data_IF_080872818709
#
_entry.id   IF_080872818709
#
_cell.length_a   1.000
_cell.length_b   1.000
_cell.length_c   1.000
_cell.angle_alpha   90.00
_cell.angle_beta   90.00
_cell.angle_gamma   90.00
#
_symmetry.space_group_name_H-M   'P 1'
#
loop_
_entity.id
_entity.type
_entity.pdbx_description
1 polymer ?
#
# COMPACT_ATOMS: atom_id res chain seq x y z
N UNK A 1 10.33 -8.79 -11.95
CA UNK A 1 10.85 -10.02 -10.87
C UNK A 1 10.82 -10.98 -11.63
N UNK A 2 10.14 -11.88 -12.86
CA UNK A 2 10.58 -13.07 -12.96
C UNK A 2 11.60 -12.75 -14.16
N UNK A 3 12.07 -11.85 -14.49
CA UNK A 3 13.21 -12.12 -15.40
C UNK A 3 14.47 -11.81 -14.28
N UNK A 4 14.42 -10.68 -13.60
CA UNK A 4 15.06 -11.02 -12.47
C UNK A 4 15.73 -12.47 -11.65
N UNK A 5 14.39 -13.20 -11.51
CA UNK A 5 14.83 -14.71 -10.74
C UNK A 5 15.84 -15.64 -12.25
N UNK A 6 15.32 -15.16 -13.47
CA UNK A 6 16.02 -15.77 -14.51
C UNK A 6 17.74 -15.48 -14.74
N UNK A 7 17.14 -14.04 -14.36
CA UNK A 7 19.10 -13.84 -14.50
C UNK A 7 19.65 -14.24 -13.29
N UNK A 8 19.66 -14.46 -12.04
CA UNK A 8 19.95 -14.86 -10.85
C UNK A 8 20.27 -16.33 -10.97
N UNK A 9 19.39 -17.58 -11.84
CA UNK A 9 19.33 -18.54 -12.16
C UNK A 9 20.69 -18.87 -12.70
N UNK A 10 20.58 -17.59 -14.05
CA UNK A 10 21.91 -17.83 -14.99
C UNK A 10 23.06 -17.34 -14.42
N UNK A 11 23.23 -16.42 -13.69
CA UNK A 11 24.10 -16.18 -12.59
C UNK A 11 24.49 -16.88 -11.75
N UNK A 12 23.77 -18.03 -11.34
CA UNK A 12 24.25 -19.17 -10.55
C UNK A 12 24.22 -18.71 -9.19
N UNK A 13 22.76 -17.38 -8.82
CA UNK A 13 22.80 -17.15 -7.56
C UNK A 13 21.27 -17.70 -7.25
N UNK A 14 21.54 -19.27 -6.90
CA UNK A 14 20.56 -19.73 -6.49
C UNK A 14 19.46 -19.91 -5.39
N UNK A 15 20.50 -19.25 -4.11
CA UNK A 15 19.88 -19.25 -2.96
C UNK A 15 18.79 -17.40 -2.96
N UNK A 16 19.70 -17.01 -3.84
CA UNK A 16 18.84 -15.41 -4.29
C UNK A 16 17.38 -15.60 -5.17
N UNK A 17 17.67 -16.77 -6.16
CA UNK A 17 16.52 -16.94 -6.96
C UNK A 17 15.31 -17.55 -5.88
N UNK A 18 15.89 -18.77 -5.31
CA UNK A 18 14.95 -19.27 -4.11
C UNK A 18 13.90 -18.47 -3.18
N UNK A 19 15.07 -17.48 -2.74
CA UNK A 19 14.43 -16.36 -1.70
C UNK A 19 13.07 -15.45 -2.63
N UNK A 20 13.43 -15.02 -3.39
CA UNK A 20 12.77 -14.76 -4.52
C UNK A 20 11.57 -15.21 -5.26
N UNK A 21 11.50 -16.02 -5.29
CA UNK A 21 10.15 -17.52 -5.52
C UNK A 21 9.62 -17.49 -4.15
N UNK A 22 10.52 -17.90 -3.14
CA UNK A 22 9.64 -17.91 -1.80
C UNK A 22 9.14 -16.22 -1.66
N UNK A 23 9.31 -15.22 -1.59
CA UNK A 23 8.63 -14.08 -1.40
C UNK A 23 7.35 -13.80 -2.56
N UNK A 24 7.90 -14.08 -3.90
CA UNK A 24 6.44 -13.57 -5.00
C UNK A 24 5.37 -15.03 -4.54
N UNK A 25 5.91 -16.28 -4.08
CA UNK A 25 4.55 -17.20 -3.25
C UNK A 25 3.48 -16.43 -2.32
N UNK A 26 4.64 -15.85 -1.25
CA UNK A 26 3.47 -15.12 -0.23
C UNK A 26 2.84 -14.05 -0.77
N UNK A 27 3.23 -13.22 -1.42
CA UNK A 27 2.90 -11.92 -2.38
C UNK A 27 1.66 -12.72 -3.36
N UNK A 28 1.38 -13.70 -3.61
CA UNK A 28 0.41 -13.98 -4.82
C UNK A 28 -0.64 -14.86 -3.94
N UNK A 29 -0.14 -15.20 -2.41
CA UNK A 29 -1.32 -16.02 -1.61
C UNK A 29 -2.34 -15.07 -1.26
N UNK A 30 -1.98 -13.52 -0.98
CA UNK A 30 -2.38 -12.65 -0.36
C UNK A 30 -3.33 -12.11 -1.70
N UNK A 31 -2.71 -11.90 -2.82
CA UNK A 31 -3.58 -10.91 -3.52
C UNK A 31 -4.38 -12.03 -4.33
N UNK A 32 -4.31 -13.30 -4.19
CA UNK A 32 -5.50 -14.36 -4.63
C UNK A 32 -6.37 -14.78 -3.58
N UNK A 33 -6.49 -13.95 -2.42
CA UNK A 33 -7.39 -14.23 -0.85
C UNK A 33 -8.75 -14.48 -1.51
N UNK A 34 -9.14 -15.76 -2.51
CA UNK A 34 -9.97 -16.45 -2.51
C UNK A 34 -11.40 -15.32 -2.62
N UNK A 35 -11.17 -13.87 -3.36
CA UNK A 35 -11.86 -12.80 -3.93
C UNK A 35 -12.38 -12.14 -2.20
N UNK A 36 -11.54 -12.47 -1.33
CA UNK A 36 -12.14 -11.40 -0.06
C UNK A 36 -11.48 -10.36 -0.42
N UNK A 37 -12.18 -9.26 0.20
CA UNK A 37 -11.85 -7.27 -0.21
C UNK A 37 -10.97 -7.37 1.51
N UNK A 38 -11.78 -7.69 2.28
CA UNK A 38 -11.62 -7.21 3.84
C UNK A 38 -10.34 -8.59 4.41
N UNK A 39 -9.10 -7.98 4.76
CA UNK A 39 -8.49 -9.15 5.37
C UNK A 39 -8.06 -8.80 6.83
N UNK A 40 -6.41 -9.40 7.34
CA UNK A 40 -6.20 -8.52 8.48
C UNK A 40 -5.16 -7.49 8.26
N UNK A 41 -4.85 -6.58 9.27
CA UNK A 41 -3.75 -6.25 9.03
C UNK A 41 -2.27 -6.71 8.92
N UNK A 42 -2.27 -7.75 10.18
CA UNK A 42 -1.38 -8.99 9.48
C UNK A 42 -0.87 -9.65 8.26
N UNK A 43 -2.24 -9.85 7.26
CA UNK A 43 -1.43 -10.30 6.31
C UNK A 43 -1.59 -9.32 5.36
N UNK A 44 -1.83 -7.83 5.03
CA UNK A 44 -1.44 -6.61 4.30
C UNK A 44 -0.28 -6.56 4.60
N UNK A 45 0.28 -6.37 5.81
CA UNK A 45 1.65 -6.32 6.35
C UNK A 45 2.38 -6.96 5.85
N UNK A 46 2.14 -8.44 5.61
CA UNK A 46 3.16 -9.58 4.97
C UNK A 46 3.28 -9.47 3.82
N UNK A 47 1.93 -9.18 3.51
CA UNK A 47 2.33 -8.92 1.84
C UNK A 47 2.78 -7.84 1.15
N UNK A 48 3.45 -6.72 2.12
CA UNK A 48 3.89 -5.51 2.23
C UNK A 48 4.92 -5.50 2.08
N UNK A 49 5.62 -6.26 3.31
CA UNK A 49 7.13 -7.25 3.54
C UNK A 49 7.72 -7.59 2.25
N UNK A 50 6.85 -8.80 1.66
CA UNK A 50 6.91 -9.66 0.75
C UNK A 50 7.35 -8.98 -0.67
N UNK A 51 6.28 -8.06 -0.93
CA UNK A 51 6.69 -6.94 -2.17
C UNK A 51 7.95 -6.28 -1.74
N UNK A 52 8.52 -5.13 -0.54
CA UNK A 52 9.46 -4.45 -0.52
C UNK A 52 10.70 -5.70 -0.16
N UNK A 53 10.55 -6.93 -0.01
CA UNK A 53 12.06 -7.82 -0.50
C UNK A 53 12.05 -8.34 -1.44
N UNK A 54 10.99 -8.36 -2.36
CA UNK A 54 11.03 -8.14 -3.96
C UNK A 54 11.92 -7.20 -4.75
N UNK A 55 11.28 -5.81 -4.38
CA UNK A 55 11.87 -5.06 -4.74
C UNK A 55 13.22 -4.23 -4.16
N UNK A 56 13.61 -4.78 -2.75
CA UNK A 56 15.11 -4.36 -2.51
C UNK A 56 16.15 -5.04 -3.58
N UNK A 57 15.54 -6.65 -3.55
CA UNK A 57 16.56 -7.51 -4.35
C UNK A 57 16.76 -7.02 -5.59
N UNK A 58 16.03 -6.16 -6.31
CA UNK A 58 15.64 -5.65 -7.59
C UNK A 58 16.62 -4.45 -7.58
N UNK A 59 16.64 -3.65 -6.91
CA UNK A 59 17.11 -2.08 -6.55
C UNK A 59 18.48 -2.79 -6.30
N UNK A 60 19.07 -3.40 -5.63
CA UNK A 60 20.30 -4.37 -5.30
C UNK A 60 20.25 -3.33 -3.76
N UNK A 61 19.62 -3.50 -2.87
CA UNK A 61 19.66 -2.69 -1.69
C UNK A 61 19.83 -1.60 -1.98
N UNK A 62 19.61 -0.26 -2.85
CA UNK A 62 19.75 0.77 -2.74
C UNK A 62 19.19 1.92 -1.81
N UNK A 63 18.14 0.82 -0.74
CA UNK A 63 17.48 1.39 0.16
C UNK A 63 17.25 0.77 1.10
N UNK A 64 16.70 1.34 2.15
CA UNK A 64 16.54 0.55 3.84
C UNK A 64 15.05 0.59 3.48
N UNK A 65 14.02 -0.60 4.12
CA UNK A 65 12.63 -0.20 4.52
C UNK A 65 12.49 -0.85 6.11
N UNK A 66 11.98 -0.18 6.57
CA UNK A 66 11.67 -0.79 8.15
C UNK A 66 10.16 -0.56 8.43
N UNK A 67 9.48 -1.66 9.43
CA UNK A 67 8.14 -1.73 9.44
C UNK A 67 8.23 -1.51 11.36
N UNK A 68 7.60 -0.68 11.85
CA UNK A 68 7.46 -0.19 13.40
C UNK A 68 5.57 -0.11 13.57
N UNK A 69 5.67 -1.50 13.80
CA UNK A 69 3.86 -1.59 13.68
C UNK A 69 3.44 -2.17 15.33
N UNK A 70 2.90 -1.82 15.85
CA UNK A 70 1.71 -2.04 17.18
C UNK A 70 1.21 -3.43 17.57
N UNK A 71 1.47 -4.38 17.91
CA UNK A 71 0.92 -5.90 17.68
C UNK A 71 -0.73 -5.60 17.89
N UNK A 72 -1.26 -4.72 18.80
CA UNK A 72 -2.72 -4.53 18.85
C UNK A 72 -3.37 -4.75 17.74
N UNK A 73 -2.54 -3.90 16.78
CA UNK A 73 -3.24 -3.30 15.32
C UNK A 73 -3.55 -4.78 14.49
N UNK A 74 -2.55 -5.77 14.67
CA UNK A 74 -2.23 -6.44 13.38
C UNK A 74 -3.33 -7.25 13.34
N UNK A 75 -4.62 -7.81 14.18
CA UNK A 75 -5.60 -8.58 14.57
C UNK A 75 -6.84 -7.38 14.01
N UNK A 76 -6.64 -6.78 13.17
CA UNK A 76 -7.70 -5.95 13.02
C UNK A 76 -8.21 -5.99 11.35
N UNK A 77 -9.07 -5.51 10.97
CA UNK A 77 -10.02 -5.27 9.75
C UNK A 77 -9.21 -3.99 8.85
N UNK A 78 -8.57 -4.55 7.61
CA UNK A 78 -8.24 -3.35 6.33
C UNK A 78 -8.66 -3.96 5.21
N UNK A 79 -8.95 -3.10 4.35
CA UNK A 79 -9.16 -3.11 3.11
C UNK A 79 -8.05 -4.08 2.22
N UNK A 80 -7.85 -4.88 1.78
CA UNK A 80 -6.45 -5.32 0.84
C UNK A 80 -5.97 -4.65 -0.74
N UNK A 81 -4.63 -4.75 -0.40
CA UNK A 81 -3.99 -4.01 -1.09
C UNK A 81 -4.37 -2.41 -1.29
N UNK A 82 -3.98 -1.77 -0.58
CA UNK A 82 -3.85 -0.40 0.18
C UNK A 82 -2.37 0.25 0.36
N UNK A 83 -1.34 -0.52 1.27
CA UNK A 83 -0.72 -0.36 1.64
C UNK A 83 0.39 -0.09 0.21
N UNK A 84 0.26 -1.56 -0.62
CA UNK A 84 1.41 -1.47 -1.45
C UNK A 84 1.33 -0.58 -2.63
N UNK A 85 0.45 0.34 -2.86
CA UNK A 85 0.11 1.35 -3.92
C UNK A 85 1.03 2.42 -3.31
N UNK A 86 1.06 2.55 -2.01
CA UNK A 86 1.94 3.52 -1.72
C UNK A 86 3.17 3.22 -1.31
N UNK A 87 3.62 2.22 -1.04
CA UNK A 87 4.93 1.41 -1.26
C UNK A 87 5.49 1.89 -2.43
N UNK A 88 4.65 1.43 -3.81
CA UNK A 88 5.23 1.85 -5.03
C UNK A 88 5.33 3.25 -5.22
N UNK A 89 4.86 3.83 -4.54
CA UNK A 89 4.71 5.82 -4.43
C UNK A 89 5.97 6.14 -4.26
N UNK A 90 6.01 5.27 -3.22
CA UNK A 90 7.43 5.73 -2.59
C UNK A 90 8.81 5.03 -3.27
N UNK A 91 8.86 3.91 -3.70
CA UNK A 91 10.07 3.79 -4.33
C UNK A 91 10.04 4.46 -6.18
N UNK A 92 9.19 4.74 -6.58
CA UNK A 92 9.12 4.65 -7.88
C UNK A 92 9.34 6.61 -8.00
N UNK A 93 8.89 7.03 -7.17
CA UNK A 93 8.49 8.66 -7.03
C UNK A 93 9.74 9.06 -5.99
N UNK A 94 9.73 8.62 -4.62
CA UNK A 94 10.76 8.56 -3.32
C UNK A 94 12.40 8.68 -3.97
N UNK A 95 12.01 7.33 -3.51
CA UNK A 95 13.97 6.82 -3.02
C UNK A 95 14.52 5.77 -4.35
N UNK A 96 13.53 5.39 -5.34
CA UNK A 96 14.46 4.72 -6.52
C UNK A 96 15.04 5.79 -7.09
N UNK A 97 14.48 7.39 -7.29
CA UNK A 97 15.17 8.25 -8.15
C UNK A 97 16.48 8.65 -7.30
N UNK A 98 16.62 8.33 -6.25
CA UNK A 98 17.64 8.93 -5.19
C UNK A 98 19.12 8.50 -5.91
N UNK A 99 20.30 9.50 -5.78
CA UNK A 99 21.60 8.81 -6.23
C UNK A 99 22.17 8.05 -5.68
N UNK A 100 23.11 7.11 -6.12
CA UNK A 100 23.46 5.93 -5.45
C UNK A 100 24.09 6.09 -4.18
N UNK A 101 25.05 7.15 -3.89
CA UNK A 101 25.65 7.88 -2.41
C UNK A 101 24.40 8.22 -1.90
N UNK A 102 23.15 8.22 -1.86
CA UNK A 102 22.33 8.72 -1.08
C UNK A 102 21.57 7.64 0.12
N UNK A 103 21.16 7.99 1.24
CA UNK A 103 20.59 6.94 2.27
C UNK A 103 19.00 6.88 1.86
N UNK A 104 18.46 6.31 0.87
CA UNK A 104 16.97 6.22 1.04
C UNK A 104 16.56 5.24 1.42
N UNK A 105 15.39 5.43 2.33
CA UNK A 105 14.74 5.16 3.27
C UNK A 105 13.26 4.87 3.43
N UNK A 106 12.50 4.07 3.50
CA UNK A 106 11.06 3.71 3.91
C UNK A 106 10.77 3.22 5.05
N UNK A 107 9.70 4.17 5.72
CA UNK A 107 9.57 3.46 7.35
C UNK A 107 7.72 2.98 6.84
N UNK A 108 7.81 2.13 7.11
CA UNK A 108 5.88 1.91 7.69
C UNK A 108 5.46 1.61 9.11
N UNK A 109 4.95 2.84 9.38
CA UNK A 109 4.38 2.24 11.34
C UNK A 109 2.89 2.04 10.82
N UNK A 110 2.60 1.83 12.31
CA UNK A 110 1.13 1.39 12.28
C UNK A 110 0.85 1.55 13.82
N UNK A 111 -0.14 2.29 14.20
CA UNK A 111 -0.74 2.74 15.60
C UNK A 111 -2.14 2.60 16.11
N UNK A 112 -2.20 2.36 17.28
CA UNK A 112 -3.90 2.99 17.47
C UNK A 112 -3.62 3.99 17.93
N UNK A 113 -4.77 4.81 17.77
CA UNK A 113 -5.26 5.86 18.29
C UNK A 113 -6.88 5.79 18.41
N UNK A 114 -7.30 5.53 19.78
CA UNK A 114 -8.48 5.86 20.43
C UNK A 114 -9.13 4.72 19.35
N UNK A 115 -10.19 5.03 18.45
CA UNK A 115 -10.69 4.20 17.95
C UNK A 115 -10.84 4.11 16.78
N UNK A 116 -9.50 4.26 16.46
CA UNK A 116 -8.91 4.41 14.68
C UNK A 116 -7.95 3.85 15.12
N UNK A 117 -7.31 3.52 13.61
CA UNK A 117 -5.97 2.67 13.41
C UNK A 117 -5.31 3.73 12.26
N UNK A 118 -4.21 4.59 12.23
CA UNK A 118 -3.18 4.81 11.61
C UNK A 118 -1.69 3.96 11.03
N UNK A 119 -2.01 3.88 9.39
CA UNK A 119 -0.76 3.21 8.90
C UNK A 119 -0.18 4.05 8.39
N UNK A 120 0.90 4.59 8.68
CA UNK A 120 1.87 5.79 7.92
C UNK A 120 2.76 4.94 7.28
N UNK A 121 3.23 5.28 6.19
CA UNK A 121 4.46 5.64 4.73
C UNK A 121 4.95 6.19 4.63
N UNK A 122 6.29 6.72 5.05
CA UNK A 122 7.44 7.91 4.92
C UNK A 122 8.67 7.27 4.64
N UNK A 123 8.87 8.36 3.09
CA UNK A 123 10.10 8.14 2.19
C UNK A 123 10.86 9.30 2.39
N UNK A 124 12.15 9.44 2.11
CA UNK A 124 12.92 10.65 2.13
C UNK A 124 13.27 11.17 1.43
N UNK A 125 12.57 10.69 -0.24
CA UNK A 125 13.11 10.97 -1.68
C UNK A 125 12.64 12.05 -2.13
N UNK A 126 12.60 12.04 -3.14
CA UNK A 126 12.44 13.93 -3.93
C UNK A 126 11.20 14.26 -3.54
N UNK A 127 10.23 14.01 -2.91
CA UNK A 127 8.91 14.46 -2.37
C UNK A 127 8.34 14.89 -3.91
N UNK A 128 7.26 15.73 -3.58
CA UNK A 128 6.33 16.90 -4.63
C UNK A 128 6.26 17.89 -4.57
N UNK A 129 6.12 18.98 -5.32
CA UNK A 129 5.67 20.09 -5.42
C UNK A 129 3.86 20.40 -4.46
N UNK A 130 3.55 21.26 -4.37
CA UNK A 130 2.35 21.12 -3.81
C UNK A 130 1.21 21.38 -4.59
N UNK A 131 1.69 21.73 -6.30
CA UNK A 131 0.71 21.71 -7.12
C UNK A 131 0.56 20.10 -7.76
N UNK A 132 1.27 19.36 -7.71
CA UNK A 132 1.32 17.82 -8.11
C UNK A 132 0.79 17.69 -6.39
N UNK A 133 0.64 17.58 -5.37
CA UNK A 133 0.02 16.72 -4.51
C UNK A 133 -1.32 17.18 -4.38
N UNK A 134 -1.81 18.32 -4.72
CA UNK A 134 -3.15 18.62 -4.64
C UNK A 134 -4.07 17.96 -5.80
N UNK A 135 -3.75 17.97 -7.31
CA UNK A 135 -4.11 16.75 -8.13
C UNK A 135 -4.49 15.53 -7.55
N UNK A 136 -3.14 15.06 -6.63
CA UNK A 136 -3.29 13.52 -6.64
C UNK A 136 -4.66 13.32 -6.17
N UNK A 137 -5.41 14.14 -5.14
CA UNK A 137 -6.12 13.85 -4.48
C UNK A 137 -7.23 14.61 -4.52
N UNK A 138 -7.62 15.04 -5.91
CA UNK A 138 -8.62 15.63 -6.45
C UNK A 138 -9.01 15.80 -7.44
N UNK A 139 -8.39 14.95 -8.49
CA UNK A 139 -8.55 15.16 -10.04
C UNK A 139 -8.27 13.78 -10.70
N UNK A 140 -9.33 12.89 -10.63
CA UNK A 140 -9.79 11.26 -11.35
C UNK A 140 -9.30 11.70 -13.38
N UNK A 141 -9.66 12.89 -13.59
CA UNK A 141 -9.60 13.14 -15.22
C UNK A 141 -8.23 13.45 -15.75
N UNK A 142 -7.01 13.89 -14.61
CA UNK A 142 -6.04 14.15 -15.52
C UNK A 142 -4.51 14.05 -15.26
N UNK A 143 -4.47 12.84 -14.41
CA UNK A 143 -3.47 11.30 -14.45
C UNK A 143 -2.83 11.03 -15.28
N UNK A 144 -1.56 11.30 -15.60
CA UNK A 144 -0.75 10.82 -16.90
C UNK A 144 -0.93 9.38 -16.65
N UNK A 145 -1.51 8.59 -17.85
CA UNK A 145 -1.58 7.49 -18.68
C UNK A 145 -0.22 6.64 -17.80
N UNK A 146 0.77 7.13 -17.12
CA UNK A 146 1.46 6.28 -16.45
C UNK A 146 2.31 7.04 -15.42
N UNK A 147 2.05 6.95 -14.63
CA UNK A 147 2.39 6.86 -13.30
C UNK A 147 0.74 7.13 -11.73
N UNK A 148 1.61 6.75 -10.79
CA UNK A 148 0.90 6.42 -9.39
C UNK A 148 -0.41 7.09 -9.18
N UNK A 149 -1.15 8.59 -9.73
CA UNK A 149 -2.15 8.89 -8.89
C UNK A 149 -3.29 8.13 -9.18
N UNK A 150 -3.46 7.29 -9.98
CA UNK A 150 -4.35 6.26 -10.39
C UNK A 150 -4.82 4.93 -8.79
N UNK A 151 -3.34 4.59 -8.40
CA UNK A 151 -3.33 3.59 -7.30
C UNK A 151 -3.81 4.74 -5.99
N UNK A 152 -3.40 5.71 -6.04
CA UNK A 152 -3.61 6.38 -4.40
C UNK A 152 -5.00 7.18 -4.46
N UNK A 153 -5.53 7.70 -5.18
CA UNK A 153 -7.20 7.80 -5.14
C UNK A 153 -7.93 6.63 -5.49
N UNK A 154 -7.23 5.42 -5.95
CA UNK A 154 -8.63 3.92 -5.20
C UNK A 154 -8.22 3.76 -4.47
N UNK A 155 -7.12 3.89 -3.70
CA UNK A 155 -6.74 3.67 -2.44
C UNK A 155 -7.94 4.23 -0.85
N UNK A 156 -7.95 5.95 -1.26
CA UNK A 156 -8.60 6.52 -0.83
C UNK A 156 -9.93 6.48 -0.82
N UNK A 157 -10.48 6.03 -1.90
CA UNK A 157 -12.00 5.88 -2.42
C UNK A 157 -12.33 4.22 -1.72
N UNK A 158 -11.33 3.34 -1.77
CA UNK A 158 -11.60 2.29 -1.58
C UNK A 158 -12.02 2.28 -0.34
N UNK A 159 -11.01 2.68 0.67
CA UNK A 159 -11.68 2.83 1.99
C UNK A 159 -12.30 3.90 2.18
N UNK A 160 -12.57 4.91 1.93
CA UNK A 160 -14.12 5.65 2.53
C UNK A 160 -15.21 4.58 2.15
N UNK A 161 -15.56 4.07 0.56
CA UNK A 161 -16.48 2.76 0.47
C UNK A 161 -16.67 2.34 1.42
N UNK A 162 -15.62 1.45 2.14
CA UNK A 162 -15.45 0.72 3.06
C UNK A 162 -16.34 1.18 4.59
N UNK A 163 -15.15 1.97 5.09
CA UNK A 163 -15.31 2.53 6.30
C UNK A 163 -16.10 3.83 6.71
N UNK A 164 -16.50 4.53 5.47
CA UNK A 164 -17.51 5.83 5.96
C UNK A 164 -16.15 7.05 5.45
N UNK A 165 -17.02 7.91 5.32
CA UNK A 165 -16.29 9.63 4.64
C UNK A 165 -15.42 9.86 5.68
N UNK A 166 -15.50 9.65 6.58
CA UNK A 166 -14.01 9.79 7.84
C UNK A 166 -13.02 9.05 7.77
N UNK A 167 -12.98 8.40 7.01
CA UNK A 167 -11.57 7.07 6.89
C UNK A 167 -10.82 7.55 5.22
N UNK A 168 -9.59 7.53 5.30
CA UNK A 168 -9.38 7.49 3.94
C UNK A 168 -7.62 7.56 4.21
N UNK A 169 -7.03 8.07 3.25
CA UNK A 169 -5.85 8.47 2.87
C UNK A 169 -5.73 9.80 2.42
N UNK A 170 -4.38 10.10 3.74
CA UNK A 170 -4.15 11.53 3.25
C UNK A 170 -2.47 11.65 3.11
N UNK A 171 -2.56 12.10 2.29
CA UNK A 171 -0.90 12.68 1.86
C UNK A 171 0.09 13.86 2.22
N UNK A 172 1.05 14.13 2.99
CA UNK A 172 1.78 15.07 3.03
C UNK A 172 3.00 15.46 2.30
N UNK A 173 3.92 15.70 1.42
CA UNK A 173 4.75 16.16 0.72
C UNK A 173 5.70 17.30 0.51
N UNK A 174 6.89 17.47 0.76
CA UNK A 174 7.83 18.40 -0.03
C UNK A 174 9.09 17.86 -0.24
N UNK A 175 8.92 18.85 -1.37
CA UNK A 175 10.31 18.78 -2.36
C UNK A 175 11.24 18.75 -1.69
N UNK A 176 12.72 17.78 -2.10
CA UNK A 176 13.97 17.09 -1.53
C UNK A 176 13.35 16.83 0.02
N UNK A 177 12.21 17.17 0.67
CA UNK A 177 12.22 16.03 1.91
C UNK A 177 11.62 14.58 2.22
N UNK A 178 10.61 14.23 1.03
CA UNK A 178 10.05 13.18 1.14
C UNK A 178 8.42 13.02 0.77
N UNK A 179 8.00 11.91 1.13
CA UNK A 179 6.53 12.28 1.43
C UNK A 179 6.33 11.15 2.11
N UNK A 180 5.12 11.64 2.83
CA UNK A 180 4.07 10.89 4.23
C UNK A 180 2.75 10.44 3.43
N UNK A 181 2.31 9.21 3.35
CA UNK A 181 1.29 8.75 3.12
C UNK A 181 0.28 7.94 4.75
N UNK A 182 -0.81 8.68 4.91
CA UNK A 182 -1.17 8.13 5.94
C UNK A 182 -2.63 7.70 5.89
N UNK A 183 -2.96 6.55 6.34
CA UNK A 183 -4.08 5.56 5.80
C UNK A 183 -4.91 5.46 7.61
N UNK A 184 -6.30 6.09 7.55
CA UNK A 184 -7.01 6.24 8.44
C UNK A 184 -8.01 5.33 8.30
N UNK A 185 -8.18 4.46 9.11
CA UNK A 185 -9.15 3.30 9.50
C UNK A 185 -9.98 3.05 10.79
N UNK A 186 -11.07 2.30 11.14
CA UNK A 186 -11.53 1.97 12.41
C UNK A 186 -10.44 1.06 13.03
N UNK A 187 -10.65 0.84 14.65
CA UNK A 187 -10.28 -0.19 14.72
C UNK A 187 -11.26 -1.54 14.82
N UNK A 188 -11.44 -1.70 14.17
CA UNK A 188 -12.34 -2.95 14.21
C UNK A 188 -11.42 -4.46 14.18
N UNK A 189 -11.74 -5.64 15.18
CA UNK A 189 -11.23 -6.36 15.26
C UNK A 189 -11.37 -7.47 14.07
N UNK A 190 -10.32 -8.40 13.23
CA UNK A 190 -10.61 -9.10 12.19
C UNK A 190 -11.05 -10.16 12.74
N UNK A 191 -12.64 -10.59 12.50
CA UNK A 191 -13.08 -11.74 12.45
C UNK A 191 -13.83 -12.00 11.35
N UNK A 192 -14.69 -13.77 11.29
CA UNK A 192 -15.23 -13.87 10.02
C UNK A 192 -16.17 -13.12 10.00
N UNK A 193 -17.46 -12.85 11.34
CA UNK A 193 -18.19 -11.84 11.30
C UNK A 193 -18.12 -10.39 10.67
N UNK A 194 -16.93 -10.09 11.28
CA UNK A 194 -16.96 -8.78 11.08
C UNK A 194 -16.68 -9.03 9.62
N UNK A 195 -15.64 -8.93 8.99
CA UNK A 195 -15.09 -9.28 7.69
C UNK A 195 -16.20 -9.30 6.53
N UNK A 196 -17.53 -10.62 7.00
CA UNK A 196 -18.38 -10.36 6.31
C UNK A 196 -19.59 -9.44 6.32
N UNK A 197 -19.68 -8.87 7.55
CA UNK A 197 -20.38 -8.03 7.61
C UNK A 197 -19.64 -6.49 7.03
N UNK A 198 -18.62 -6.01 6.78
CA UNK A 198 -18.36 -5.08 6.21
C UNK A 198 -18.43 -5.09 4.22
N UNK A 199 -18.21 -6.61 4.15
CA UNK A 199 -18.25 -6.85 2.72
C UNK A 199 -20.17 -6.78 2.36
N UNK A 200 -20.81 -7.02 3.21
CA UNK A 200 -21.51 -6.89 3.31
C UNK A 200 -22.69 -6.17 2.67
N UNK A 201 -21.96 -4.55 3.63
CA UNK A 201 -22.30 -2.88 3.13
C UNK A 201 -21.57 -2.60 2.28
N UNK A 202 -20.78 -3.22 1.64
CA UNK A 202 -20.09 -2.58 0.49
C UNK A 202 -21.11 -3.11 -0.87
N UNK A 203 -21.89 -3.88 -0.72
CA UNK A 203 -22.98 -4.47 -1.64
C UNK A 203 -23.90 -3.76 -1.62
N UNK A 204 -24.52 -2.73 -0.51
CA UNK A 204 -26.10 -1.94 -0.37
C UNK A 204 -25.53 -0.48 -0.64
N UNK A 205 -23.93 -0.44 -0.91
CA UNK A 205 -24.04 1.15 -0.92
C UNK A 205 -24.07 1.33 -2.63
N UNK A 206 -22.89 0.22 -3.39
CA UNK A 206 -23.26 0.06 -4.82
C UNK A 206 -24.29 0.17 -4.95
N UNK A 207 -25.72 -0.46 -4.78
CA UNK A 207 -26.74 -0.57 -5.09
C UNK A 207 -27.54 0.65 -5.21
N UNK A 208 -27.17 1.53 -3.93
CA UNK A 208 -27.92 2.60 -4.30
C UNK A 208 -27.39 3.51 -4.56
N UNK A 209 -25.76 3.87 -5.01
CA UNK A 209 -25.56 4.93 -6.02
C UNK A 209 -25.48 4.05 -7.52
N UNK A 210 -25.92 2.88 -7.52
CA UNK A 210 -26.49 2.28 -9.18
C UNK A 210 -27.60 3.07 -9.60
N UNK A 211 -28.61 2.87 -8.43
CA UNK A 211 -30.07 3.37 -8.62
C UNK A 211 -30.07 4.50 -8.74
N UNK A 212 -29.45 5.49 -7.73
CA UNK A 212 -29.59 7.18 -7.95
C UNK A 212 -28.59 7.87 -9.42
N UNK A 213 -28.17 6.87 -10.23
CA UNK A 213 -27.82 7.54 -11.61
C UNK A 213 -28.25 7.33 -12.81
N UNK A 214 -29.48 6.56 -12.53
CA UNK A 214 -30.14 5.51 -12.90
C UNK A 214 -31.46 6.81 -13.70
N UNK A 215 -31.77 7.38 -12.73
CA UNK A 215 -33.15 8.07 -12.31
C UNK A 215 -32.75 9.92 -13.09
#
# INVERSE_FOLDING_TARGET
>A
TLESITWMVEAQENEGAVRMISELAKLLRVSLSRGKTIISIKDELQHSRSYMNIQLARYKERFKTEFRIEKEIENCCIVKLVIQPILENAIYYGVGNMDEDEDGRIIVSGEKKEEDILITIEDNGMGMPEEVLEKILTDNSKVPKHGSGVGVINVHSRIRLMFGEKYGLSIESEPDEGTRGTIRIPAIPYTPENAERLESQKYIQRRSADEKESD
#
